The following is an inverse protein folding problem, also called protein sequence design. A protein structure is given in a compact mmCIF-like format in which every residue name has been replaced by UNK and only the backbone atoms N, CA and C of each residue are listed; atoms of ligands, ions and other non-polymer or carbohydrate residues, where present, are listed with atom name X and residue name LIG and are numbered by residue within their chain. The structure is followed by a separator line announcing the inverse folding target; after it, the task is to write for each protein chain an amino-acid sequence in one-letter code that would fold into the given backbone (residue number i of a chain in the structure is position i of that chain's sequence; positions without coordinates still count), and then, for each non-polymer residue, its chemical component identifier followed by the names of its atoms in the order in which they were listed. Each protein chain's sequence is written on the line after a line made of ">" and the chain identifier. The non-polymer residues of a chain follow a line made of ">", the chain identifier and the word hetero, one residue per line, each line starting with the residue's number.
data_IF_818522343717
#
_entry.id   IF_818522343717
#
_cell.length_a   1.000
_cell.length_b   1.000
_cell.length_c   1.000
_cell.angle_alpha   90.00
_cell.angle_beta   90.00
_cell.angle_gamma   90.00
#
_symmetry.space_group_name_H-M   'P 1'
#
loop_
_entity.id
_entity.type
_entity.pdbx_description
1 polymer ?
#
# COMPACT_ATOMS: atom_id res chain seq x y z
N UNK A 1 9.55 -18.10 -15.39
CA UNK A 1 9.26 -16.77 -15.44
C UNK A 1 8.59 -16.71 -13.85
N UNK A 2 9.35 -15.39 -13.17
CA UNK A 2 8.49 -15.23 -11.81
C UNK A 2 7.12 -14.03 -12.44
N UNK A 3 5.96 -14.11 -11.46
CA UNK A 3 5.06 -13.58 -11.29
C UNK A 3 5.20 -12.15 -10.95
N UNK A 4 4.27 -11.08 -11.37
CA UNK A 4 4.31 -9.97 -10.60
C UNK A 4 3.68 -10.02 -9.13
N UNK A 5 4.12 -9.24 -8.52
CA UNK A 5 3.46 -9.05 -6.62
C UNK A 5 3.09 -8.05 -6.41
N UNK A 6 1.91 -7.76 -6.05
CA UNK A 6 1.94 -6.05 -5.70
C UNK A 6 1.16 -6.33 -4.06
N UNK A 7 1.67 -5.22 -3.49
CA UNK A 7 1.19 -4.68 -1.82
C UNK A 7 0.54 -3.84 -1.68
N UNK A 8 -0.47 -4.32 -1.07
CA UNK A 8 -1.79 -2.96 -0.55
C UNK A 8 -1.82 -2.95 0.63
N UNK A 9 -1.45 -1.84 0.91
CA UNK A 9 -1.67 -1.30 2.64
C UNK A 9 -2.84 -0.53 2.70
N UNK A 10 -4.11 -0.91 3.48
CA UNK A 10 -5.08 -0.29 3.71
C UNK A 10 -5.05 0.36 5.49
N UNK A 11 -5.87 1.06 5.63
CA UNK A 11 -6.26 1.43 7.38
C UNK A 11 -6.78 2.78 6.94
N UNK A 12 -7.77 2.87 8.39
CA UNK A 12 -9.12 3.99 8.92
C UNK A 12 -8.18 4.93 9.64
N UNK A 13 -8.75 6.05 9.38
CA UNK A 13 -8.41 7.22 10.11
C UNK A 13 -9.48 7.92 9.99
N UNK A 14 -10.04 9.63 11.08
CA UNK A 14 -10.67 10.17 11.24
C UNK A 14 -11.07 11.06 10.01
N UNK A 15 -11.73 11.57 9.60
CA UNK A 15 -11.94 12.65 8.82
C UNK A 15 -11.48 13.45 9.30
N UNK A 16 -11.11 14.13 10.53
CA UNK A 16 -10.71 15.62 10.87
C UNK A 16 -8.86 15.38 10.90
N UNK A 17 -8.25 13.60 10.63
CA UNK A 17 -6.80 13.71 10.38
C UNK A 17 -6.48 13.42 8.75
N UNK A 18 -7.42 13.49 7.94
CA UNK A 18 -7.25 13.48 6.54
C UNK A 18 -6.24 14.29 6.20
N UNK A 19 -6.24 15.77 6.31
CA UNK A 19 -4.86 16.84 5.78
C UNK A 19 -3.54 16.92 6.27
N UNK A 20 -3.65 16.45 7.39
CA UNK A 20 -2.27 16.40 8.06
C UNK A 20 -1.64 14.61 7.83
N UNK A 21 -2.63 13.88 7.66
CA UNK A 21 -2.18 12.06 7.52
C UNK A 21 -1.33 12.24 6.16
N UNK A 22 -2.14 13.20 4.79
CA UNK A 22 -1.50 13.08 3.83
C UNK A 22 -0.68 12.96 3.82
N UNK A 23 0.07 14.01 4.32
CA UNK A 23 1.63 14.13 3.41
C UNK A 23 2.30 13.12 4.20
N UNK A 24 2.40 12.70 5.46
CA UNK A 24 2.98 11.50 6.16
C UNK A 24 2.43 10.40 5.16
N UNK A 25 1.58 10.18 4.87
CA UNK A 25 1.37 8.69 3.49
C UNK A 25 2.09 9.11 2.89
N UNK A 26 2.44 9.89 2.25
CA UNK A 26 3.29 10.64 1.15
C UNK A 26 4.60 9.68 1.28
N UNK A 27 5.25 10.29 2.70
CA UNK A 27 6.00 10.40 3.15
C UNK A 27 6.49 8.48 3.13
N UNK A 28 5.61 7.61 3.46
CA UNK A 28 5.57 6.24 3.42
C UNK A 28 5.66 5.87 1.64
N UNK A 29 5.00 6.24 1.04
CA UNK A 29 4.97 6.22 -0.12
C UNK A 29 6.16 5.75 -0.76
N UNK A 30 6.66 7.16 -0.54
CA UNK A 30 8.22 7.14 -0.63
C UNK A 30 9.20 6.56 -0.50
N UNK A 31 9.56 6.01 0.98
CA UNK A 31 10.25 5.12 1.23
C UNK A 31 9.83 3.48 0.76
N UNK A 32 9.20 3.39 0.00
CA UNK A 32 8.43 2.18 -0.42
C UNK A 32 8.90 2.33 -2.30
N UNK A 33 9.69 3.62 -2.71
CA UNK A 33 9.67 3.30 -4.34
C UNK A 33 11.05 2.54 -4.60
N UNK A 34 11.88 2.54 -3.29
CA UNK A 34 13.19 1.57 -4.47
C UNK A 34 13.24 0.38 -4.97
N UNK A 35 11.91 -0.30 -3.72
CA UNK A 35 11.45 -1.80 -4.30
C UNK A 35 10.01 -2.35 -4.93
N UNK A 36 9.78 -1.28 -5.79
CA UNK A 36 8.49 -0.96 -6.41
C UNK A 36 8.19 -0.38 -7.94
N UNK A 37 7.67 -1.04 -8.85
CA UNK A 37 7.49 0.50 -10.10
C UNK A 37 7.19 1.10 -9.43
N UNK A 38 5.48 0.91 -9.00
CA UNK A 38 4.62 2.50 -8.88
C UNK A 38 3.80 2.48 -7.67
N UNK A 39 3.68 3.97 -7.19
CA UNK A 39 3.10 3.96 -5.92
C UNK A 39 1.91 4.34 -6.41
N UNK A 40 1.23 4.38 -5.28
CA UNK A 40 -0.16 5.14 -5.56
C UNK A 40 -1.07 5.34 -4.18
N UNK A 41 -1.72 6.45 -3.83
CA UNK A 41 -2.64 6.44 -2.42
C UNK A 41 -3.89 6.59 -3.01
N UNK A 42 -4.84 6.00 -2.37
CA UNK A 42 -6.34 6.20 -3.02
C UNK A 42 -7.11 5.41 -1.52
N UNK A 43 -8.43 6.13 -1.44
CA UNK A 43 -9.30 5.98 -0.71
C UNK A 43 -10.61 5.89 -0.91
N UNK A 44 -11.29 5.25 -0.15
CA UNK A 44 -12.96 5.20 -0.65
C UNK A 44 -13.37 6.49 -0.58
N UNK A 45 -14.41 6.91 -1.51
CA UNK A 45 -14.98 8.34 -1.85
C UNK A 45 -16.26 8.39 -0.49
N UNK A 46 -16.56 7.62 0.39
CA UNK A 46 -17.79 7.95 1.10
C UNK A 46 -16.68 7.62 2.23
N UNK A 47 -17.41 8.94 3.29
CA UNK A 47 -17.23 8.51 5.06
C UNK A 47 -18.02 7.51 5.50
N UNK A 48 -17.85 6.65 6.58
CA UNK A 48 -18.72 5.88 7.43
C UNK A 48 -17.89 6.07 8.49
N UNK A 49 -19.43 6.78 9.28
CA UNK A 49 -19.32 7.16 10.79
C UNK A 49 -17.75 8.49 11.03
N UNK A 50 -17.76 8.95 10.02
CA UNK A 50 -16.65 9.87 10.33
C UNK A 50 -15.16 9.05 10.02
N UNK A 51 -15.71 8.24 9.49
CA UNK A 51 -14.13 7.42 9.60
C UNK A 51 -13.75 7.40 7.73
N UNK A 52 -12.43 7.52 7.21
CA UNK A 52 -12.22 7.47 6.03
C UNK A 52 -11.01 5.90 5.64
N UNK A 53 -11.11 5.54 4.82
CA UNK A 53 -10.52 3.96 4.53
C UNK A 53 -9.27 4.46 3.35
N UNK A 54 -8.17 4.39 3.92
CA UNK A 54 -7.32 4.68 2.55
C UNK A 54 -6.64 3.59 2.38
N UNK A 55 -5.91 3.46 1.52
CA UNK A 55 -5.25 2.63 0.44
C UNK A 55 -4.25 2.97 -0.22
N UNK A 56 -2.53 2.15 0.45
CA UNK A 56 -1.61 2.78 -0.38
C UNK A 56 -1.39 1.22 -1.02
N UNK A 57 -0.94 1.45 -2.45
CA UNK A 57 -0.77 0.44 -3.40
C UNK A 57 0.80 0.42 -4.12
N UNK A 58 1.31 -0.33 -3.92
CA UNK A 58 2.91 -0.85 -4.63
C UNK A 58 2.95 -1.57 -5.43
N UNK A 59 3.04 -1.49 -6.99
CA UNK A 59 2.97 -1.70 -7.88
C UNK A 59 4.51 -2.42 -8.05
N UNK A 60 4.69 -4.06 -8.87
CA UNK A 60 5.43 -4.75 -9.32
C UNK A 60 6.73 -4.44 -8.51
N UNK A 61 6.33 -5.35 -7.12
CA UNK A 61 7.59 -5.46 -6.23
C UNK A 61 8.44 -6.25 -6.29
N UNK A 62 10.06 -6.39 -6.57
CA UNK A 62 10.39 -7.19 -6.29
C UNK A 62 11.85 -7.34 -5.23
N UNK A 63 10.96 -6.98 -3.86
CA UNK A 63 11.65 -7.54 -2.62
C UNK A 63 10.27 -6.91 -1.36
N UNK A 64 9.37 -7.74 -1.62
CA UNK A 64 8.68 -7.56 -0.48
C UNK A 64 9.07 -7.20 0.66
N UNK A 65 10.12 -8.00 1.47
CA UNK A 65 10.27 -8.08 2.77
C UNK A 65 11.15 -6.32 2.84
N UNK A 66 11.72 -6.06 2.10
CA UNK A 66 12.95 -4.68 1.92
C UNK A 66 11.38 -3.61 2.19
N UNK A 67 10.38 -3.89 0.96
CA UNK A 67 9.27 -3.01 1.12
C UNK A 67 8.99 -2.95 2.26
N UNK A 68 8.52 -3.60 2.68
CA UNK A 68 7.66 -3.62 4.04
C UNK A 68 8.35 -3.17 5.26
N UNK A 69 9.78 -3.70 5.76
CA UNK A 69 10.41 -2.57 6.59
C UNK A 69 10.63 -1.46 6.17
N UNK A 70 11.06 -0.98 5.01
CA UNK A 70 10.59 0.41 4.92
C UNK A 70 9.87 1.60 4.95
N UNK A 71 8.49 0.73 4.67
CA UNK A 71 7.33 1.59 4.84
C UNK A 71 6.67 1.16 6.47
N UNK A 72 6.99 0.38 6.75
CA UNK A 72 6.85 0.30 8.09
C UNK A 72 7.47 1.24 9.15
N UNK A 73 8.85 1.22 8.92
CA UNK A 73 9.94 2.00 9.56
C UNK A 73 9.23 3.96 9.26
N UNK A 74 8.58 4.19 8.20
CA UNK A 74 8.40 5.37 8.01
C UNK A 74 7.23 5.70 8.38
N UNK A 75 6.04 4.67 8.62
CA UNK A 75 4.93 5.28 8.63
C UNK A 75 5.28 5.13 10.67
N UNK A 76 6.24 4.68 10.85
CA UNK A 76 6.25 4.95 12.41
C UNK A 76 6.85 6.46 12.63
N UNK A 77 8.37 6.49 12.02
CA UNK A 77 8.95 7.46 12.19
C UNK A 77 8.38 8.86 11.34
N UNK A 78 7.65 8.75 10.74
CA UNK A 78 7.20 10.09 10.07
C UNK A 78 5.60 10.25 11.04
N UNK A 79 4.82 9.74 11.88
CA UNK A 79 4.15 9.99 12.49
C UNK A 79 2.99 9.45 11.81
N UNK A 80 2.84 9.08 11.15
CA UNK A 80 1.65 8.27 10.71
C UNK A 80 0.74 7.37 11.42
N UNK A 81 1.58 6.34 11.41
CA UNK A 81 1.02 5.17 12.71
C UNK A 81 0.23 5.81 13.97
N UNK A 82 0.42 7.05 14.79
CA UNK A 82 -0.07 7.49 15.42
C UNK A 82 -1.50 8.22 15.41
N UNK A 83 -1.77 8.54 13.54
CA UNK A 83 -3.04 9.24 13.71
C UNK A 83 -3.95 8.29 13.55
N UNK A 84 -3.57 7.49 12.80
CA UNK A 84 -4.63 5.87 12.54
C UNK A 84 -5.71 5.94 13.08
N UNK A 85 -7.09 5.23 12.74
CA UNK A 85 -7.93 5.06 13.51
C UNK A 85 -7.67 3.32 14.04
N UNK A 86 -6.77 2.54 12.81
CA UNK A 86 -7.04 1.25 12.91
C UNK A 86 -5.69 0.78 12.80
N UNK A 87 -5.17 -0.10 12.70
CA UNK A 87 -3.88 -1.20 12.27
C UNK A 87 -3.74 -0.69 10.78
N UNK A 88 -2.52 -0.90 10.51
CA UNK A 88 -2.07 -0.60 8.69
C UNK A 88 -2.30 -2.41 8.51
N UNK A 89 -2.82 -2.61 7.73
CA UNK A 89 -3.12 -3.99 6.77
C UNK A 89 -3.19 -4.38 5.83
N UNK A 90 -1.39 -5.15 5.70
CA UNK A 90 -1.22 -5.61 4.59
C UNK A 90 -1.34 -6.54 3.75
N UNK A 91 -1.18 -6.72 2.80
CA UNK A 91 -2.06 -7.41 1.51
C UNK A 91 -1.25 -7.74 0.72
N UNK A 92 -0.85 -8.91 0.09
CA UNK A 92 0.02 -9.43 -0.88
C UNK A 92 -1.02 -10.18 -2.18
N UNK A 93 -0.77 -9.81 -3.34
CA UNK A 93 -1.59 -10.18 -4.53
C UNK A 93 -0.86 -10.41 -5.82
N UNK A 94 -0.80 -11.60 -5.78
CA UNK A 94 -0.12 -12.07 -7.57
C UNK A 94 -0.48 -11.98 -8.97
N UNK A 95 -0.04 -11.25 -10.05
CA UNK A 95 -1.00 -11.46 -10.87
C UNK A 95 -1.02 -13.20 -11.38
N UNK A 96 -2.23 -13.02 -12.01
CA UNK A 96 -2.44 -14.44 -12.63
C UNK A 96 -1.54 -14.51 -14.08
N UNK A 97 -0.90 -15.11 -14.41
CA UNK A 97 -1.19 -15.13 -16.12
C UNK A 97 -2.08 -15.27 -17.60
N UNK A 98 -1.90 -14.59 -17.80
CA UNK A 98 -3.37 -14.81 -18.90
C UNK A 98 -2.96 -15.98 -19.82
N UNK A 99 -1.99 -16.52 -19.82
CA UNK A 99 -1.54 -17.30 -20.88
C UNK A 99 -0.60 -18.54 -21.20
N UNK A 100 -1.17 -19.15 -19.65
CA UNK A 100 -0.59 -19.87 -18.45
C UNK A 100 -0.69 -21.21 -19.81
N UNK A 101 -1.45 -21.51 -20.20
CA UNK A 101 -1.58 -22.62 -20.87
C UNK A 101 -1.16 -22.95 -22.75
N UNK A 102 -0.79 -22.83 -22.20
CA UNK A 102 -0.54 -22.38 -23.18
C UNK A 102 0.24 -22.55 -23.84
N UNK A 103 -0.11 -22.28 -23.02
CA UNK A 103 0.32 -22.38 -23.15
C UNK A 103 1.12 -23.15 -23.66
N UNK A 104 1.41 -23.45 -23.16
CA UNK A 104 1.30 -23.66 -23.60
C UNK A 104 1.39 -24.17 -23.76
N UNK A 105 1.13 -24.37 -24.16
CA UNK A 105 0.72 -24.76 -24.64
C UNK A 105 0.84 -25.16 -24.86
N UNK A 106 0.83 -25.44 -24.79
CA UNK A 106 1.33 -24.86 -24.94
C UNK A 106 0.42 -25.64 -24.96
#
# INVERSE_FOLDING_TARGET
>A
MSVSSHLYVYYKLADADQAAARLLAFKVLDAGKPWCDRTALQRRPELRDGVSTWMETYENVWDIGALEHAINAAAISSGLSARLASPRHAEIFEDIPVSLDFGSIE
#
